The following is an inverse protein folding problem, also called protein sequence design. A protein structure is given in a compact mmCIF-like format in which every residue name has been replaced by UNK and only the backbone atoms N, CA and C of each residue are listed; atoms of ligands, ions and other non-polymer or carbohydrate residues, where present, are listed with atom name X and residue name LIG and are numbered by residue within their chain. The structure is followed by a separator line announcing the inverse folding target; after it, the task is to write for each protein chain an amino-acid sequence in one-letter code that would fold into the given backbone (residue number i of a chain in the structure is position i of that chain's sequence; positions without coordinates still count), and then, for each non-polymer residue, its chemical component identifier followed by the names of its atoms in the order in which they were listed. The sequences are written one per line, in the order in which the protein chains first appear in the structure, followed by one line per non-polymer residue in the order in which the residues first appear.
data_IF_681822926067
#
_entry.id   IF_681822926067
#
_cell.length_a   1.000
_cell.length_b   1.000
_cell.length_c   1.000
_cell.angle_alpha   90.00
_cell.angle_beta   90.00
_cell.angle_gamma   90.00
#
_symmetry.space_group_name_H-M   'P 1'
#
loop_
_entity.id
_entity.type
_entity.pdbx_description
1 polymer ?
#
# COMPACT_ATOMS: atom_id res chain seq x y z
N UNK A 1 -9.56 -26.43 7.01
CA UNK A 1 -9.44 -25.06 7.38
C UNK A 1 -8.10 -24.99 7.87
N UNK A 2 -7.12 -24.06 7.56
CA UNK A 2 -6.17 -23.85 8.43
C UNK A 2 -6.19 -22.37 8.96
N UNK A 3 -6.19 -23.15 10.46
CA UNK A 3 -6.25 -21.92 11.60
C UNK A 3 -4.98 -21.39 11.75
N UNK A 4 -3.97 -21.54 11.04
CA UNK A 4 -2.57 -21.00 11.12
C UNK A 4 -2.79 -19.77 10.70
N UNK A 5 -2.11 -18.45 11.49
CA UNK A 5 -1.79 -17.31 11.23
C UNK A 5 -1.01 -17.48 9.99
N UNK A 6 -1.17 -17.14 8.68
CA UNK A 6 -0.20 -16.74 7.54
C UNK A 6 0.51 -15.12 7.99
N UNK A 7 1.62 -15.44 8.03
CA UNK A 7 2.60 -14.02 8.06
C UNK A 7 3.50 -13.58 6.46
N UNK A 8 2.98 -12.89 5.90
CA UNK A 8 3.23 -12.62 4.59
C UNK A 8 3.95 -11.37 4.73
N UNK A 9 4.98 -11.18 4.26
CA UNK A 9 6.19 -9.67 4.24
C UNK A 9 5.59 -8.44 3.32
N UNK A 10 4.89 -8.94 2.54
CA UNK A 10 4.15 -7.73 1.62
C UNK A 10 2.60 -7.67 1.44
N UNK A 11 2.27 -6.45 1.38
CA UNK A 11 0.79 -5.98 1.23
C UNK A 11 0.38 -6.81 0.18
N UNK A 12 0.80 -6.60 -0.77
CA UNK A 12 0.53 -7.22 -2.48
C UNK A 12 -0.04 -8.85 -2.11
N UNK A 13 0.93 -9.33 -1.49
CA UNK A 13 0.65 -10.63 -1.17
C UNK A 13 -0.27 -11.34 0.19
N UNK A 14 -0.45 -10.56 0.75
CA UNK A 14 -1.73 -10.15 1.90
C UNK A 14 -2.61 -9.88 0.75
N UNK A 15 -2.67 -9.07 0.22
CA UNK A 15 -4.25 -8.82 -0.56
C UNK A 15 -4.49 -9.91 -1.62
N UNK A 16 -3.48 -10.73 -2.08
CA UNK A 16 -4.09 -12.13 -3.00
C UNK A 16 -4.51 -13.53 -1.76
N UNK A 17 -3.49 -13.16 -0.77
CA UNK A 17 -4.34 -14.11 0.10
C UNK A 17 -6.05 -13.77 1.15
N UNK A 18 -5.91 -12.57 0.67
CA UNK A 18 -7.73 -12.25 1.16
C UNK A 18 -8.42 -12.22 0.35
N UNK A 19 -7.93 -12.08 -0.87
CA UNK A 19 -8.77 -12.62 -2.32
C UNK A 19 -9.24 -14.21 -2.40
N UNK A 20 -8.37 -15.26 -2.11
CA UNK A 20 -8.57 -16.52 -2.24
C UNK A 20 -9.33 -17.05 -2.31
N UNK A 21 -9.88 -17.84 -2.47
CA UNK A 21 -11.33 -18.97 -2.36
C UNK A 21 -11.12 -19.79 -0.65
N UNK A 22 -12.21 -19.37 -0.13
CA UNK A 22 -12.07 -20.30 1.10
C UNK A 22 -11.57 -19.57 1.97
N UNK A 23 -10.64 -18.33 1.89
CA UNK A 23 -9.87 -17.90 3.27
C UNK A 23 -10.69 -16.69 3.30
N UNK A 24 -10.99 -16.73 5.41
CA UNK A 24 -12.07 -15.47 5.38
C UNK A 24 -10.66 -14.85 6.75
N UNK A 25 -10.22 -13.48 6.45
CA UNK A 25 -9.54 -13.15 7.59
C UNK A 25 -9.19 -11.39 7.82
N UNK A 26 -8.69 -11.26 8.61
CA UNK A 26 -7.94 -9.74 8.79
C UNK A 26 -6.52 -9.90 8.19
N UNK A 27 -6.22 -8.76 7.93
CA UNK A 27 -5.47 -8.76 7.32
C UNK A 27 -4.63 -6.51 7.42
N UNK A 28 -3.40 -6.29 7.71
CA UNK A 28 -3.07 -5.33 7.71
C UNK A 28 -2.40 -4.69 6.31
N UNK A 29 -2.87 -3.98 5.68
CA UNK A 29 -2.16 -3.66 4.27
C UNK A 29 -1.86 -2.40 4.15
N UNK A 30 -1.64 -1.91 3.39
CA UNK A 30 -1.29 -0.14 2.71
C UNK A 30 -2.68 0.11 1.92
N UNK A 31 -2.91 1.30 2.73
CA UNK A 31 -4.26 1.61 2.06
C UNK A 31 -4.17 2.16 0.09
N UNK A 32 -3.40 2.50 -0.33
CA UNK A 32 -3.31 2.10 -1.83
C UNK A 32 -3.06 0.95 -2.39
N UNK A 33 -3.18 -0.24 -1.82
CA UNK A 33 -3.37 -1.62 -1.89
C UNK A 33 -4.61 -1.98 -1.78
N UNK A 34 -4.99 -1.59 -0.78
CA UNK A 34 -6.72 -2.24 -0.28
C UNK A 34 -7.54 -1.17 -0.89
N UNK A 35 -7.68 -0.02 -1.52
CA UNK A 35 -8.43 0.80 -2.29
C UNK A 35 -9.16 0.41 -3.13
N UNK A 36 -8.13 -0.07 -4.42
CA UNK A 36 -9.51 -0.70 -5.40
C UNK A 36 -10.21 -1.95 -5.22
N UNK A 37 -9.25 -2.80 -4.12
CA UNK A 37 -10.05 -3.61 -3.73
C UNK A 37 -11.47 -3.70 -3.00
N UNK A 38 -11.77 -2.82 -2.13
CA UNK A 38 -12.64 -1.88 -1.00
C UNK A 38 -13.58 -1.49 -2.09
N UNK A 39 -13.05 -0.64 -3.21
CA UNK A 39 -13.92 0.21 -4.15
C UNK A 39 -14.90 -1.11 -5.12
N UNK A 40 -13.89 -2.14 -5.07
CA UNK A 40 -14.63 -3.88 -5.94
C UNK A 40 -15.80 -4.25 -5.11
N UNK A 41 -15.33 -4.11 -4.05
CA UNK A 41 -16.52 -4.52 -3.37
C UNK A 41 -15.70 -6.14 -2.59
N UNK A 42 -14.77 -6.63 -2.87
CA UNK A 42 -14.07 -7.39 -2.49
C UNK A 42 -13.47 -7.72 -0.96
N UNK A 43 -12.78 -6.26 -0.52
CA UNK A 43 -12.69 -6.20 0.96
C UNK A 43 -13.60 -5.16 1.36
N UNK A 44 -13.75 -5.05 2.88
CA UNK A 44 -14.12 -3.87 3.91
C UNK A 44 -12.94 -3.74 4.62
N UNK A 45 -13.22 -2.30 5.28
CA UNK A 45 -12.47 -2.04 6.12
C UNK A 45 -12.80 -1.86 6.83
N UNK A 46 -12.66 -2.93 8.24
CA UNK A 46 -12.63 -2.70 9.43
C UNK A 46 -12.15 -2.06 10.83
N UNK A 47 -12.22 -1.78 11.53
CA UNK A 47 -12.06 -1.12 13.02
C UNK A 47 -11.84 0.13 12.02
N UNK A 48 -12.77 1.23 11.79
CA UNK A 48 -12.45 2.43 11.02
C UNK A 48 -11.63 3.53 12.57
N UNK A 49 -11.73 3.58 13.21
CA UNK A 49 -12.06 4.01 14.51
C UNK A 49 -10.51 3.83 15.38
N UNK A 50 -9.73 2.92 14.54
CA UNK A 50 -8.25 2.51 15.30
C UNK A 50 -7.30 3.44 14.15
N UNK A 51 -6.27 4.16 14.92
CA UNK A 51 -5.55 4.67 14.32
C UNK A 51 -4.07 3.45 14.71
N UNK A 52 -3.56 3.44 13.54
CA UNK A 52 -1.80 2.59 13.92
C UNK A 52 -1.14 3.22 13.92
N UNK A 53 -0.26 2.85 15.16
CA UNK A 53 0.89 3.35 15.73
C UNK A 53 2.44 2.86 15.21
N UNK A 54 3.41 3.78 16.09
CA UNK A 54 4.89 3.11 16.05
C UNK A 54 5.43 2.79 14.48
N UNK A 55 5.83 1.53 14.23
CA UNK A 55 6.35 1.62 12.71
C UNK A 55 4.70 1.52 11.36
N UNK A 56 3.75 1.15 11.76
CA UNK A 56 2.31 1.55 10.76
C UNK A 56 1.88 2.93 11.10
N UNK A 57 2.64 3.75 12.09
CA UNK A 57 1.94 5.19 11.68
C UNK A 57 1.57 5.60 10.43
N UNK A 58 0.71 6.76 9.87
CA UNK A 58 0.89 7.17 8.20
C UNK A 58 2.15 7.16 8.42
N UNK A 59 2.69 7.18 6.83
CA UNK A 59 3.63 7.49 6.33
C UNK A 59 3.92 8.59 4.94
N UNK A 60 4.55 9.05 4.71
CA UNK A 60 4.60 10.03 3.58
C UNK A 60 6.02 8.68 3.00
N UNK A 61 5.78 8.74 1.38
CA UNK A 61 6.84 7.75 0.77
C UNK A 61 7.44 9.31 -0.11
N UNK A 62 8.74 8.87 -0.15
CA UNK A 62 9.70 9.69 -0.74
C UNK A 62 10.27 8.91 -2.31
N UNK A 63 10.60 9.93 -2.89
CA UNK A 63 11.36 9.82 -4.05
C UNK A 63 12.72 9.62 -3.68
N UNK A 64 13.46 8.88 -3.51
CA UNK A 64 15.36 8.95 -3.16
C UNK A 64 16.21 9.11 -4.71
N UNK A 65 16.62 9.69 -4.89
CA UNK A 65 17.69 9.65 -6.01
C UNK A 65 18.75 10.02 -5.79
N UNK A 66 19.77 9.96 -6.31
CA UNK A 66 21.46 10.24 -5.86
C UNK A 66 21.28 11.82 -6.30
N UNK A 67 22.19 12.34 -5.30
CA UNK A 67 22.63 13.49 -5.15
C UNK A 67 23.55 13.92 -6.41
N UNK A 68 23.36 14.96 -7.31
CA UNK A 68 24.34 15.36 -8.52
C UNK A 68 23.96 16.35 -9.14
N UNK A 69 25.22 17.09 -9.71
CA UNK A 69 24.87 18.22 -10.39
C UNK A 69 23.82 18.14 -11.41
N UNK A 70 23.79 17.15 -12.30
CA UNK A 70 22.79 16.85 -13.49
C UNK A 70 21.91 15.79 -13.27
N UNK A 71 21.11 16.30 -13.01
CA UNK A 71 19.57 15.17 -12.96
C UNK A 71 19.43 14.83 -14.44
N UNK A 72 19.24 13.51 -15.30
CA UNK A 72 19.02 13.39 -16.20
C UNK A 72 17.37 13.78 -16.73
N UNK A 73 17.07 14.36 -17.56
CA UNK A 73 15.77 14.81 -18.18
C UNK A 73 14.46 13.68 -17.92
N UNK A 74 14.72 12.65 -18.35
CA UNK A 74 13.78 11.71 -17.90
C UNK A 74 13.80 11.12 -16.56
N UNK A 75 14.47 11.26 -15.47
CA UNK A 75 14.09 11.22 -13.88
C UNK A 75 13.44 12.56 -13.80
N UNK A 76 13.54 13.64 -14.35
CA UNK A 76 13.28 14.84 -13.92
C UNK A 76 11.74 14.32 -13.99
N UNK A 77 11.80 14.17 -15.88
CA UNK A 77 10.30 13.94 -16.34
C UNK A 77 9.16 13.09 -14.97
N UNK A 78 9.74 11.92 -14.78
CA UNK A 78 9.11 11.06 -13.77
C UNK A 78 8.84 11.61 -12.66
N UNK A 79 10.05 12.02 -12.10
CA UNK A 79 9.64 12.92 -10.22
C UNK A 79 8.57 13.95 -10.72
N UNK A 80 8.30 14.75 -11.77
CA UNK A 80 7.31 15.57 -12.18
C UNK A 80 6.17 15.06 -11.70
N UNK A 81 5.91 14.27 -13.17
CA UNK A 81 4.94 13.16 -12.70
C UNK A 81 4.42 12.47 -11.57
N UNK A 82 5.19 11.85 -10.86
CA UNK A 82 4.73 11.73 -9.88
C UNK A 82 4.61 12.47 -8.27
N UNK A 83 4.82 13.54 -8.43
CA UNK A 83 4.47 14.87 -7.86
C UNK A 83 3.17 15.32 -8.36
N UNK A 84 2.70 15.33 -9.52
CA UNK A 84 1.51 15.57 -9.74
C UNK A 84 0.31 14.46 -9.35
N UNK A 85 0.69 12.93 -9.94
CA UNK A 85 -0.22 12.05 -9.12
C UNK A 85 -0.82 11.81 -7.96
N UNK A 86 0.62 12.03 -7.23
CA UNK A 86 0.62 11.67 -5.64
C UNK A 86 -0.41 13.13 -5.02
N UNK A 87 -0.57 14.18 -5.78
CA UNK A 87 -1.42 15.42 -5.28
C UNK A 87 -3.02 15.45 -5.47
N UNK A 88 -3.40 14.14 -6.31
CA UNK A 88 -4.55 14.03 -7.04
C UNK A 88 -5.33 12.62 -5.58
N UNK A 89 -4.37 12.19 -4.80
CA UNK A 89 -4.81 11.78 -3.89
C UNK A 89 -5.31 12.20 -2.29
#
# INVERSE_FOLDING_TARGET
MLNTPLTIASSLGLLHALQADGQSGIGLVADFVAEPAIQNGHLARVLPQWQLAGSYAPRIAYAVHAPGPHMPPKLRAMLDFLKADAQTV
#
